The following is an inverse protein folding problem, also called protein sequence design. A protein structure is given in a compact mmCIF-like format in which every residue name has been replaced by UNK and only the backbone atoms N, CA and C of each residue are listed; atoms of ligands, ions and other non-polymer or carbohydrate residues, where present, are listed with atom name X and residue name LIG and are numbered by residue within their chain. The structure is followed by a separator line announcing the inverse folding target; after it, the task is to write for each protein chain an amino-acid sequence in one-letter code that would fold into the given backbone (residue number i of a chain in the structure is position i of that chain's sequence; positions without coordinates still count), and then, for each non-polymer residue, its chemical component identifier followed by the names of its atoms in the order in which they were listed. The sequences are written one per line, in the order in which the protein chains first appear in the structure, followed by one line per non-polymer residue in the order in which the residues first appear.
data_IF_441994223667
#
_entry.id   IF_441994223667
#
_cell.length_a   1.000
_cell.length_b   1.000
_cell.length_c   1.000
_cell.angle_alpha   90.00
_cell.angle_beta   90.00
_cell.angle_gamma   90.00
#
_symmetry.space_group_name_H-M   'P 1'
#
loop_
_entity.id
_entity.type
_entity.pdbx_description
1 polymer ?
#
# COMPACT_ATOMS: atom_id res chain seq x y z
N UNK A 1 -3.42 0.76 -19.34
CA UNK A 1 -2.39 0.06 -18.15
C UNK A 1 -2.94 0.10 -17.03
N UNK A 2 -2.47 -0.94 -16.34
CA UNK A 2 -3.30 -1.51 -15.55
C UNK A 2 -2.85 -0.24 -13.97
N UNK A 3 -3.38 -0.58 -12.91
CA UNK A 3 -2.82 0.27 -12.00
C UNK A 3 -2.67 -0.59 -10.96
N UNK A 4 -1.64 -0.84 -10.40
CA UNK A 4 -1.03 -1.81 -9.21
C UNK A 4 -0.80 -0.54 -8.31
N UNK A 5 -1.23 -1.07 -6.72
CA UNK A 5 -0.52 -0.77 -5.31
C UNK A 5 0.72 -1.41 -4.93
N UNK A 6 1.76 -1.02 -5.06
CA UNK A 6 3.66 -1.55 -5.12
C UNK A 6 3.46 -0.48 -3.46
N UNK A 7 4.55 -1.38 -2.50
CA UNK A 7 5.44 -1.43 -1.45
C UNK A 7 6.34 -1.35 -1.54
N UNK A 8 7.77 -0.72 -0.48
CA UNK A 8 8.54 -0.71 -0.76
C UNK A 8 9.24 -0.72 1.06
N UNK A 9 9.72 -1.54 1.50
CA UNK A 9 10.48 -1.39 2.46
C UNK A 9 11.67 -0.81 2.73
N UNK A 10 11.92 0.35 3.40
CA UNK A 10 13.27 1.24 3.10
C UNK A 10 13.67 1.64 4.81
N UNK A 11 15.31 1.58 5.04
CA UNK A 11 15.97 2.08 6.36
C UNK A 11 15.74 3.26 6.31
N UNK A 12 15.40 4.50 7.49
CA UNK A 12 15.42 5.39 7.39
C UNK A 12 16.51 6.04 6.90
N UNK A 13 17.55 6.26 7.07
CA UNK A 13 18.91 6.80 6.21
C UNK A 13 18.04 6.64 4.41
N UNK A 14 17.86 5.75 4.13
CA UNK A 14 17.84 5.20 2.73
C UNK A 14 15.94 6.07 2.31
N UNK A 15 14.79 6.44 2.73
CA UNK A 15 14.23 6.74 3.03
C UNK A 15 14.34 8.73 2.67
N UNK A 16 15.46 8.90 3.89
CA UNK A 16 16.21 10.46 3.84
C UNK A 16 16.43 10.50 2.76
N UNK A 17 17.52 10.12 1.98
CA UNK A 17 18.18 10.27 0.66
C UNK A 17 16.83 10.62 -0.67
N UNK A 18 15.96 9.39 -0.44
CA UNK A 18 14.67 9.51 -0.99
C UNK A 18 14.08 11.11 -1.27
N UNK A 19 13.76 11.73 0.04
CA UNK A 19 13.48 12.63 0.53
C UNK A 19 14.13 14.04 -0.18
N UNK A 20 15.48 13.91 0.11
CA UNK A 20 16.43 15.36 -0.31
C UNK A 20 16.45 14.98 -1.76
N UNK A 21 16.36 13.38 -2.78
CA UNK A 21 16.89 13.52 -3.68
C UNK A 21 15.54 12.58 -4.47
N UNK A 22 14.77 13.07 -4.67
CA UNK A 22 13.81 11.90 -5.55
C UNK A 22 13.61 11.18 -6.53
N UNK A 23 14.56 11.68 -7.33
CA UNK A 23 14.82 11.14 -8.52
C UNK A 23 15.70 9.57 -8.29
N UNK A 24 16.42 9.39 -7.50
CA UNK A 24 17.00 8.56 -6.88
C UNK A 24 15.43 6.82 -6.65
N UNK A 25 14.42 7.36 -6.68
CA UNK A 25 13.32 6.67 -6.09
C UNK A 25 13.16 6.23 -7.67
N UNK A 26 12.56 7.17 -8.45
CA UNK A 26 12.85 6.64 -10.16
C UNK A 26 13.55 5.65 -10.40
N UNK A 27 15.09 5.59 -10.33
CA UNK A 27 15.98 5.57 -10.48
C UNK A 27 16.14 4.31 -10.27
N UNK A 28 15.70 3.41 -8.90
CA UNK A 28 15.28 2.57 -8.51
C UNK A 28 14.07 1.63 -9.08
N UNK A 29 12.94 2.29 -9.31
CA UNK A 29 12.10 1.88 -9.66
C UNK A 29 11.82 1.33 -11.43
N UNK A 30 12.64 2.31 -11.90
CA UNK A 30 12.55 2.28 -13.73
C UNK A 30 13.89 2.26 -14.59
N UNK A 31 14.75 2.61 -13.31
CA UNK A 31 16.20 2.63 -14.02
C UNK A 31 17.37 1.46 -13.60
N UNK A 32 18.67 1.87 -13.14
CA UNK A 32 19.73 1.24 -12.88
C UNK A 32 20.20 1.38 -11.42
N UNK A 33 18.72 1.91 -10.77
CA UNK A 33 19.39 1.89 -9.01
C UNK A 33 19.33 0.79 -8.80
N UNK A 34 20.01 0.76 -7.32
CA UNK A 34 20.52 -0.07 -6.72
C UNK A 34 19.53 -0.44 -5.28
N UNK A 35 18.88 -1.41 -5.06
CA UNK A 35 18.61 -1.99 -3.50
C UNK A 35 19.49 -1.84 -2.65
N UNK A 36 19.01 -1.07 -0.91
CA UNK A 36 19.12 -1.41 0.28
C UNK A 36 19.90 -2.60 0.53
N UNK A 37 20.94 -3.20 0.81
CA UNK A 37 20.94 -3.98 1.45
C UNK A 37 21.11 -4.88 2.83
N UNK A 38 20.81 -3.59 3.69
CA UNK A 38 19.84 -4.03 4.50
C UNK A 38 18.54 -4.09 4.95
N UNK A 39 17.82 -4.32 3.81
CA UNK A 39 16.75 -4.28 3.28
C UNK A 39 16.03 -5.65 2.22
N UNK A 40 16.46 -7.26 2.85
CA UNK A 40 16.17 -7.46 2.25
C UNK A 40 15.00 -7.71 1.22
N UNK A 41 14.28 -8.27 0.35
CA UNK A 41 12.68 -8.41 -0.64
C UNK A 41 11.94 -7.33 -0.19
N UNK A 42 12.59 -6.09 -0.06
CA UNK A 42 11.77 -4.75 0.36
C UNK A 42 10.29 -4.93 -0.69
N UNK A 43 10.46 -5.54 -1.78
CA UNK A 43 9.26 -5.17 -2.77
C UNK A 43 7.95 -5.42 -2.21
N UNK A 44 6.74 -5.51 -2.37
CA UNK A 44 5.40 -6.05 -2.31
C UNK A 44 4.32 -5.29 -3.10
N UNK A 45 3.52 -5.99 -4.34
CA UNK A 45 2.52 -5.52 -5.12
C UNK A 45 1.16 -6.35 -4.67
N UNK A 46 0.36 -5.43 -4.66
CA UNK A 46 -1.11 -5.92 -4.48
C UNK A 46 -2.04 -5.84 -5.38
N UNK A 47 -0.91 -6.25 -6.14
CA UNK A 47 -1.90 -6.28 -7.81
C UNK A 47 -2.65 -4.76 -7.90
N UNK A 48 -4.18 -5.65 -8.63
CA UNK A 48 -5.22 -3.99 -8.63
C UNK A 48 -6.28 -4.20 -7.95
N UNK A 49 -5.49 -4.91 -6.60
CA UNK A 49 -6.77 -5.00 -5.49
C UNK A 49 -6.99 -3.50 -4.41
N UNK A 50 -5.41 -2.86 -5.02
CA UNK A 50 -5.30 -1.42 -3.72
C UNK A 50 -6.35 -0.74 -3.62
N UNK A 51 -7.42 -1.08 -4.48
CA UNK A 51 -8.97 0.30 -4.14
C UNK A 51 -9.89 -0.26 -3.24
N UNK A 52 -9.91 -1.14 -3.66
CA UNK A 52 -10.71 -2.62 -3.13
C UNK A 52 -9.92 -2.98 -1.47
N UNK A 53 -9.38 -3.11 -1.29
CA UNK A 53 -8.57 -3.33 0.21
C UNK A 53 -8.96 -1.97 1.09
N UNK A 54 -8.40 -0.68 0.48
CA UNK A 54 -8.45 0.34 0.71
C UNK A 54 -10.21 0.96 0.96
N UNK A 55 -11.04 0.51 -0.03
CA UNK A 55 -12.41 0.87 0.30
C UNK A 55 -12.78 -0.17 1.65
N UNK A 56 -12.61 -1.48 1.57
CA UNK A 56 -12.94 -2.47 2.87
C UNK A 56 -12.60 -1.83 3.91
N UNK A 57 -11.15 -1.20 4.00
CA UNK A 57 -10.76 -0.97 5.48
C UNK A 57 -11.69 1.40 5.60
N UNK A 58 -11.96 1.99 4.60
CA UNK A 58 -11.91 3.41 4.67
C UNK A 58 -13.73 3.08 4.87
N UNK A 59 -13.86 2.51 3.63
CA UNK A 59 -15.45 2.67 3.18
C UNK A 59 -15.53 4.02 2.44
N UNK A 60 -14.16 4.53 1.77
CA UNK A 60 -14.09 5.11 0.35
C UNK A 60 -12.78 5.02 -0.55
N UNK A 61 -13.51 5.60 -1.44
CA UNK A 61 -12.17 4.88 -2.30
C UNK A 61 -10.98 5.88 -2.30
N UNK A 62 -10.65 6.50 -1.70
CA UNK A 62 -9.27 7.69 -1.38
C UNK A 62 -9.01 7.95 -0.17
N UNK A 63 -10.34 8.38 0.33
CA UNK A 63 -9.80 9.42 1.76
C UNK A 63 -10.20 7.85 2.61
N UNK A 64 -9.78 8.72 4.17
CA UNK A 64 -10.50 8.05 5.23
C UNK A 64 -9.58 8.37 6.59
N UNK A 65 -9.49 7.81 7.56
CA UNK A 65 -9.07 8.07 8.90
C UNK A 65 -7.81 7.13 9.41
N UNK A 66 -6.69 7.58 9.63
CA UNK A 66 -5.72 7.18 10.16
C UNK A 66 -6.34 6.02 11.32
N UNK A 67 -5.43 4.88 11.55
CA UNK A 67 -4.86 4.21 10.93
C UNK A 67 -5.17 3.60 9.44
N UNK A 68 -6.75 3.74 9.17
CA UNK A 68 -7.10 2.65 8.35
C UNK A 68 -6.54 3.13 6.32
N UNK A 69 -6.85 4.67 6.18
CA UNK A 69 -6.03 4.91 5.15
C UNK A 69 -4.73 4.56 4.67
N UNK A 70 -3.74 4.64 6.13
CA UNK A 70 -2.21 4.59 5.88
C UNK A 70 -1.66 3.12 5.23
N UNK A 71 -3.27 2.22 5.03
CA UNK A 71 -2.73 1.08 5.02
C UNK A 71 -2.09 1.00 3.52
N UNK A 72 -2.92 1.89 2.67
CA UNK A 72 -2.80 1.94 0.95
C UNK A 72 -2.42 3.58 0.58
N UNK A 73 -2.45 4.59 1.16
CA UNK A 73 -2.26 5.50 1.09
C UNK A 73 -1.37 6.23 2.08
N UNK A 74 -0.24 6.58 2.17
CA UNK A 74 0.55 6.73 3.28
C UNK A 74 0.33 8.54 3.82
N UNK A 75 0.46 9.07 4.54
CA UNK A 75 0.13 10.04 5.83
C UNK A 75 1.07 11.21 4.49
N UNK A 76 2.41 11.11 4.69
CA UNK A 76 3.37 11.55 4.01
C UNK A 76 3.79 11.21 2.36
N UNK A 77 3.77 12.71 2.10
CA UNK A 77 4.09 12.73 0.44
C UNK A 77 5.53 13.06 0.19
N UNK A 78 6.26 11.88 -0.51
CA UNK A 78 7.81 12.27 -0.88
C UNK A 78 7.82 13.15 -1.72
N UNK A 79 7.35 13.75 -3.19
CA UNK A 79 7.61 14.86 -3.26
C UNK A 79 6.28 14.92 -4.23
N UNK A 80 5.22 15.90 -4.06
CA UNK A 80 4.44 16.19 -5.38
C UNK A 80 5.09 16.51 -7.04
N UNK A 81 6.56 16.71 -6.73
CA UNK A 81 6.65 16.96 -8.42
C UNK A 81 7.39 15.88 -9.13
N UNK A 82 7.60 14.63 -8.43
CA UNK A 82 7.58 13.32 -9.03
C UNK A 82 7.18 12.13 -9.16
N UNK A 83 6.36 12.03 -10.32
CA UNK A 83 5.30 10.84 -10.44
C UNK A 83 6.28 9.18 -10.68
N UNK A 84 5.87 8.65 -10.28
CA UNK A 84 6.06 7.04 -9.96
C UNK A 84 4.52 6.34 -10.79
N UNK A 85 4.01 6.74 -11.72
CA UNK A 85 3.31 5.76 -12.50
C UNK A 85 1.69 6.51 -12.72
N UNK A 86 1.14 6.71 -11.69
CA UNK A 86 -0.19 7.18 -11.44
C UNK A 86 -0.10 7.95 -9.97
N UNK A 87 0.87 9.21 -10.38
CA UNK A 87 1.23 9.88 -9.02
C UNK A 87 2.18 9.99 -7.98
N UNK A 88 2.15 11.13 -7.03
CA UNK A 88 3.60 11.05 -6.00
C UNK A 88 3.50 9.42 -5.51
N UNK A 89 4.57 9.18 -5.08
CA UNK A 89 4.53 7.93 -3.95
C UNK A 89 4.15 8.91 -2.62
N UNK A 90 4.13 7.89 -1.95
CA UNK A 90 3.60 8.25 -0.51
C UNK A 90 4.63 7.77 0.41
N UNK A 91 4.73 7.94 1.54
CA UNK A 91 5.25 7.09 2.78
C UNK A 91 5.14 7.07 3.95
N UNK A 92 4.86 6.15 5.11
CA UNK A 92 5.26 5.94 6.71
C UNK A 92 6.28 5.90 7.20
N UNK A 93 7.03 6.82 8.35
CA UNK A 93 7.82 6.44 9.04
C UNK A 93 7.94 5.32 9.47
N UNK A 94 8.89 4.45 10.15
CA UNK A 94 8.83 3.16 11.11
C UNK A 94 7.98 3.00 12.72
N UNK A 95 7.22 4.44 12.57
CA UNK A 95 6.46 4.91 14.15
C UNK A 95 5.43 4.43 13.51
N UNK A 96 4.57 5.34 12.09
CA UNK A 96 3.34 5.21 11.61
C UNK A 96 2.88 3.71 10.75
N UNK A 97 4.17 3.06 10.59
CA UNK A 97 4.02 1.58 10.43
C UNK A 97 3.90 0.95 11.40
N UNK A 98 4.40 0.84 12.29
CA UNK A 98 3.84 0.33 13.70
C UNK A 98 2.59 0.68 13.95
N UNK A 99 1.82 1.53 13.77
CA UNK A 99 0.15 1.40 14.44
C UNK A 99 -0.83 0.88 12.78
N UNK A 100 0.31 1.25 11.57
CA UNK A 100 -0.45 0.28 10.49
C UNK A 100 -0.53 -1.16 11.10
N UNK A 101 0.48 -1.86 11.14
CA UNK A 101 0.76 -3.32 11.93
C UNK A 101 -0.14 -3.24 13.20
N UNK A 102 -0.20 -2.28 13.71
CA UNK A 102 -0.73 -2.61 15.05
C UNK A 102 -2.34 -3.15 14.93
N UNK A 103 -3.01 -2.50 13.94
CA UNK A 103 -4.23 -2.10 13.36
C UNK A 103 -4.75 -3.69 12.53
N UNK A 104 -3.77 -3.47 11.38
CA UNK A 104 -3.59 -4.74 10.57
C UNK A 104 -4.07 -6.53 11.50
N UNK A 105 -3.07 -6.40 12.18
CA UNK A 105 -3.23 -7.46 13.36
C UNK A 105 -4.29 -7.89 13.87
N UNK A 106 -5.30 -6.77 14.27
CA UNK A 106 -6.35 -7.03 14.69
C UNK A 106 -7.42 -7.09 14.40
N UNK A 107 -7.38 -7.45 12.56
CA UNK A 107 -8.75 -7.60 11.37
C UNK A 107 -8.12 -8.68 10.83
N UNK A 108 -9.42 -9.48 10.56
CA UNK A 108 -9.11 -10.56 9.95
C UNK A 108 -9.20 -10.33 8.64
N UNK A 109 -8.66 -11.28 7.44
CA UNK A 109 -9.35 -11.58 5.90
C UNK A 109 -10.76 -11.61 5.83
N UNK A 110 -11.40 -12.15 6.99
CA UNK A 110 -12.62 -12.76 6.75
C UNK A 110 -13.51 -11.13 7.39
N UNK A 111 -13.28 -10.46 8.32
CA UNK A 111 -13.93 -9.53 8.95
C UNK A 111 -13.52 -8.27 7.80
N UNK A 112 -12.54 -8.28 6.81
CA UNK A 112 -12.22 -7.34 6.45
C UNK A 112 -13.24 -7.43 4.78
N UNK A 113 -13.32 -8.82 4.69
CA UNK A 113 -14.12 -8.89 3.23
C UNK A 113 -15.80 -9.08 3.32
N UNK A 114 -16.13 -9.00 5.03
CA UNK A 114 -17.33 -9.04 5.55
C UNK A 114 -18.06 -7.51 5.48
N UNK A 115 -17.28 -6.86 5.05
CA UNK A 115 -17.37 -5.28 4.80
C UNK A 115 -17.89 -4.99 3.25
N UNK A 116 -17.76 -6.07 2.51
CA UNK A 116 -18.16 -5.86 1.01
C UNK A 116 -19.11 -5.66 1.02
N UNK A 117 -19.84 -4.43 0.63
CA UNK A 117 -21.12 -4.31 -0.30
C UNK A 117 -20.81 -3.41 -1.81
N UNK A 118 -21.14 -4.34 -2.66
CA UNK A 118 -21.85 -4.41 -3.67
C UNK A 118 -22.45 -3.10 -4.58
N UNK A 119 -23.23 -2.45 -4.25
CA UNK A 119 -24.19 -1.18 -4.20
C UNK A 119 -23.14 0.05 -3.87
N UNK A 120 -22.31 0.32 -3.11
CA UNK A 120 -21.55 0.93 -2.13
C UNK A 120 -20.43 1.34 -3.08
N UNK A 121 -19.34 -0.19 -3.30
CA UNK A 121 -18.63 -0.24 -4.35
C UNK A 121 -18.59 0.51 -5.65
N UNK A 122 -20.21 -0.10 -6.41
CA UNK A 122 -20.37 0.38 -7.48
C UNK A 122 -20.86 2.12 -7.46
N UNK A 123 -21.28 2.29 -6.57
CA UNK A 123 -21.49 3.80 -6.73
C UNK A 123 -20.19 5.11 -6.77
N UNK A 124 -19.35 4.18 -5.95
CA UNK A 124 -18.06 5.36 -5.98
C UNK A 124 -17.11 4.84 -7.06
N UNK A 125 -17.61 3.40 -8.25
CA UNK A 125 -16.68 2.91 -8.72
C UNK A 125 -15.03 2.46 -8.41
N UNK A 126 -14.83 1.69 -7.69
CA UNK A 126 -13.95 1.09 -6.87
C UNK A 126 -13.20 0.29 -8.45
N UNK A 127 -11.71 0.32 -8.16
CA UNK A 127 -11.05 0.27 -9.24
C UNK A 127 -10.52 -1.50 -8.99
N UNK A 128 -10.52 -2.25 -9.60
CA UNK A 128 -10.64 -2.31 -11.50
C UNK A 128 -13.27 -2.30 -11.37
N UNK A 129 -13.50 -2.00 -12.07
CA UNK A 129 -15.23 -1.78 -12.15
C UNK A 129 -15.87 -2.98 -12.59
N UNK A 130 -15.25 -4.24 -12.14
CA UNK A 130 -15.87 -5.26 -12.79
C UNK A 130 -15.79 -6.26 -10.85
N UNK A 131 -15.63 -5.94 -10.00
CA UNK A 131 -15.89 -6.71 -8.62
C UNK A 131 -17.91 -7.18 -8.65
N UNK A 132 -17.75 -8.79 -8.86
CA UNK A 132 -19.21 -9.33 -8.86
C UNK A 132 -19.07 -9.79 -7.08
N UNK A 133 -17.73 -9.87 -6.37
CA UNK A 133 -18.50 -10.28 -4.86
C UNK A 133 -18.27 -11.74 -4.73
N UNK A 134 -18.35 -12.23 -5.66
CA UNK A 134 -17.72 -13.72 -5.94
C UNK A 134 -17.14 -14.67 -4.69
N UNK A 135 -16.65 -15.79 -4.79
CA UNK A 135 -15.52 -16.64 -3.97
C UNK A 135 -14.08 -16.07 -5.06
N UNK A 136 -14.26 -16.11 -6.02
CA UNK A 136 -13.43 -15.58 -6.89
C UNK A 136 -12.04 -14.27 -6.51
N UNK A 137 -13.58 -12.99 -6.40
CA UNK A 137 -13.31 -11.60 -6.16
C UNK A 137 -12.57 -11.82 -4.56
N UNK A 138 -13.22 -12.70 -3.41
CA UNK A 138 -13.52 -12.77 -2.02
C UNK A 138 -11.60 -12.82 -1.91
N UNK A 139 -11.14 -14.51 -2.80
CA UNK A 139 -10.30 -15.14 -2.51
C UNK A 139 -8.91 -13.89 -3.05
N UNK A 140 -9.13 -13.69 -4.45
CA UNK A 140 -8.07 -12.57 -4.80
C UNK A 140 -7.71 -11.57 -3.75
N UNK A 141 -9.05 -11.00 -3.35
CA UNK A 141 -8.68 -9.58 -2.30
C UNK A 141 -7.91 -10.22 -1.08
N UNK A 142 -8.59 -11.14 -0.46
CA UNK A 142 -8.44 -11.69 0.95
C UNK A 142 -6.30 -12.54 0.93
N UNK A 143 -6.14 -12.82 0.42
CA UNK A 143 -4.58 -13.07 -0.30
C UNK A 143 -3.87 -12.07 -0.33
N UNK A 144 -4.44 -11.27 -1.48
CA UNK A 144 -3.40 -10.10 -1.35
C UNK A 144 -3.48 -9.52 0.25
N UNK A 145 -4.44 -9.50 0.95
CA UNK A 145 -4.69 -8.73 1.97
C UNK A 145 -3.68 -9.32 2.91
N UNK A 146 -3.62 -10.67 3.16
CA UNK A 146 -3.07 -11.32 4.12
C UNK A 146 -1.40 -11.26 3.98
N UNK A 147 -0.86 -11.50 2.37
CA UNK A 147 0.09 -11.21 2.09
C UNK A 147 0.57 -9.74 2.67
N UNK A 148 0.06 -9.01 2.14
CA UNK A 148 -0.21 -7.32 3.01
C UNK A 148 -0.04 -7.34 4.26
N UNK A 149 -0.47 -7.66 5.29
CA UNK A 149 -0.41 -7.56 6.67
C UNK A 149 0.89 -8.49 7.33
N UNK A 150 1.09 -9.62 6.35
CA UNK A 150 2.83 -10.42 6.76
C UNK A 150 3.91 -9.22 6.09
N UNK A 151 3.38 -8.49 5.45
CA UNK A 151 4.54 -7.38 4.76
C UNK A 151 4.84 -6.36 5.60
N UNK A 152 4.23 -5.44 6.10
CA UNK A 152 3.84 -4.70 7.10
C UNK A 152 4.29 -5.32 8.69
N UNK A 153 3.91 -6.27 9.35
CA UNK A 153 4.92 -7.23 10.17
C UNK A 153 6.34 -7.38 9.95
N UNK A 154 6.77 -7.40 9.04
CA UNK A 154 8.25 -7.46 8.67
C UNK A 154 8.94 -6.28 8.82
N UNK A 155 7.82 -5.58 8.04
CA UNK A 155 8.62 -3.80 8.54
C UNK A 155 8.73 -3.37 9.67
N UNK A 156 7.37 -3.65 10.51
CA UNK A 156 7.29 -3.18 11.79
C UNK A 156 8.65 -3.38 12.77
N UNK A 157 8.74 -4.93 12.79
CA UNK A 157 9.76 -5.89 13.26
C UNK A 157 11.22 -5.40 13.33
N UNK A 158 11.31 -5.10 11.94
CA UNK A 158 12.75 -4.79 12.01
C UNK A 158 12.82 -3.06 11.80
N UNK A 159 12.28 -2.24 12.27
CA UNK A 159 11.63 -0.96 12.25
C UNK A 159 11.70 0.18 10.64
N UNK A 160 11.65 -0.47 10.12
CA UNK A 160 11.59 -0.31 8.20
C UNK A 160 10.44 0.79 8.03
N UNK A 161 10.92 2.40 7.43
CA UNK A 161 9.78 2.78 6.90
C UNK A 161 9.06 2.20 5.67
N UNK A 162 7.98 2.61 5.58
CA UNK A 162 7.63 1.90 4.04
C UNK A 162 7.15 2.52 3.18
N UNK A 163 7.23 2.84 1.51
CA UNK A 163 6.75 4.05 0.74
C UNK A 163 6.02 3.28 0.06
N UNK A 164 4.79 3.70 -0.06
CA UNK A 164 3.12 3.10 -1.06
C UNK A 164 3.06 4.06 -2.96
N UNK A 165 3.07 3.62 -3.74
CA UNK A 165 2.94 4.60 -4.68
C UNK A 165 1.67 3.38 -5.57
N UNK A 166 1.23 3.96 -6.45
CA UNK A 166 0.34 3.35 -7.61
C UNK A 166 0.94 3.44 -9.13
N UNK A 167 1.57 1.86 -9.47
CA UNK A 167 2.07 2.23 -10.71
C UNK A 167 1.62 1.55 -11.84
#
# INVERSE_FOLDING_TARGET
MSMIGSFLMVTESTLQDYIQDPEKLVELLYGEGEEDPQTPDPHYDVDKTWQMIHFLLTGDSYEGKHPERNVIFGVNVLSEEVDVGYGPASFLTAAEVKEVHHFLKGLSAEELWSRFDREAIRKVNVYPDHWTGDDEDREYVTDYYLDLVDFYARAAENNLCVIQYIS
#
